data_IF_817805631121
#
_entry.id   IF_817805631121
#
_cell.length_a   1.000
_cell.length_b   1.000
_cell.length_c   1.000
_cell.angle_alpha   90.00
_cell.angle_beta   90.00
_cell.angle_gamma   90.00
#
_symmetry.space_group_name_H-M   'P 1'
#
loop_
_entity.id
_entity.type
_entity.pdbx_description
1 polymer ?
#
# COMPACT_ATOMS: atom_id res chain seq x y z
N UNK A 1 -0.10 -8.55 5.09
CA UNK A 1 -1.53 -8.24 5.32
C UNK A 1 -2.28 -8.09 3.91
N UNK A 2 -3.21 -9.06 3.76
CA UNK A 2 -4.07 -8.95 2.26
C UNK A 2 -5.42 -7.96 2.51
N UNK A 3 -5.44 -6.97 1.35
CA UNK A 3 -6.14 -5.77 1.01
C UNK A 3 -7.30 -6.34 0.13
N UNK A 4 -8.40 -5.76 -0.47
CA UNK A 4 -8.95 -6.49 -1.38
C UNK A 4 -9.53 -4.67 -2.12
N UNK A 5 -10.94 -4.86 -3.38
CA UNK A 5 -10.69 -3.91 -3.76
C UNK A 5 -11.75 -2.65 -3.00
N UNK A 6 -12.61 -3.73 -2.38
CA UNK A 6 -13.28 -2.77 -1.17
C UNK A 6 -12.55 -2.82 -0.21
N UNK A 7 -11.45 -3.07 0.61
CA UNK A 7 -10.73 -2.71 1.97
C UNK A 7 -10.85 -0.93 1.79
N UNK A 8 -11.24 -0.37 3.00
CA UNK A 8 -11.21 1.06 3.54
C UNK A 8 -10.29 1.19 4.64
N UNK A 9 -9.12 2.14 4.19
CA UNK A 9 -8.27 2.23 5.17
C UNK A 9 -8.51 2.67 6.32
N UNK A 10 -9.84 2.71 6.59
CA UNK A 10 -10.70 2.70 8.06
C UNK A 10 -11.16 1.46 8.42
N UNK A 11 -11.74 0.58 7.47
CA UNK A 11 -11.81 -0.46 7.99
C UNK A 11 -10.75 -1.32 8.49
N UNK A 12 -9.70 -1.13 7.72
CA UNK A 12 -8.30 -1.48 8.14
C UNK A 12 -7.76 -1.11 9.39
N UNK A 13 -7.45 0.23 9.51
CA UNK A 13 -7.06 0.51 10.91
C UNK A 13 -8.03 -0.50 12.09
N UNK A 14 -9.15 -0.35 11.89
CA UNK A 14 -10.34 -1.02 12.98
C UNK A 14 -9.83 -2.55 13.07
N UNK A 15 -9.50 -3.12 12.03
CA UNK A 15 -8.97 -4.43 12.65
C UNK A 15 -7.72 -4.85 12.79
N UNK A 16 -6.62 -3.91 12.50
CA UNK A 16 -5.05 -4.00 13.20
C UNK A 16 -5.22 -3.33 14.65
N UNK A 17 -5.98 -2.27 14.83
CA UNK A 17 -5.82 -1.81 16.38
C UNK A 17 -5.86 -3.17 17.86
N UNK A 18 -6.80 -3.74 17.50
CA UNK A 18 -7.03 -5.36 18.61
C UNK A 18 -5.45 -6.36 18.63
N UNK A 19 -4.38 -5.96 17.11
CA UNK A 19 -3.37 -6.48 17.24
C UNK A 19 -2.41 -6.05 17.38
N UNK A 20 -2.73 -4.30 18.06
CA UNK A 20 -0.89 -3.45 18.74
C UNK A 20 -0.66 -3.21 17.15
N UNK A 21 -1.04 -3.27 16.06
CA UNK A 21 -0.91 -2.69 14.54
C UNK A 21 -1.41 -1.55 14.46
N UNK A 22 -0.51 -0.71 13.80
CA UNK A 22 -0.72 0.56 12.72
C UNK A 22 -1.08 -0.09 10.94
N UNK A 23 -1.98 0.83 10.19
CA UNK A 23 -2.33 0.71 8.50
C UNK A 23 -0.41 1.20 8.33
N UNK A 24 -0.41 1.02 6.50
CA UNK A 24 1.04 1.88 5.77
C UNK A 24 0.75 3.34 5.35
N UNK A 25 -0.80 4.08 5.82
CA UNK A 25 -0.96 4.65 5.47
C UNK A 25 -2.33 5.46 6.08
N UNK A 26 -1.71 6.68 6.79
CA UNK A 26 -2.78 7.91 7.19
C UNK A 26 -3.24 8.69 6.20
N UNK A 27 -4.29 9.34 5.20
CA UNK A 27 -4.45 10.13 4.61
C UNK A 27 -5.43 10.85 4.93
N UNK A 28 -5.96 12.01 4.51
CA UNK A 28 -6.72 13.17 5.07
C UNK A 28 -8.15 12.25 4.47
N UNK A 29 -8.10 11.64 3.53
CA UNK A 29 -9.55 10.50 3.30
C UNK A 29 -10.10 9.99 3.97
N UNK A 30 -9.06 9.25 4.47
CA UNK A 30 -9.12 7.67 5.36
C UNK A 30 -10.57 7.78 6.50
N UNK A 31 -10.88 8.94 6.67
CA UNK A 31 -12.48 9.35 7.21
C UNK A 31 -13.60 9.19 6.68
N UNK A 32 -13.31 9.13 5.19
CA UNK A 32 -14.51 9.03 4.29
C UNK A 32 -14.68 7.89 3.42
N UNK A 33 -13.89 7.06 3.09
CA UNK A 33 -13.94 5.81 2.98
C UNK A 33 -12.95 5.82 1.59
N UNK A 34 -11.94 6.01 2.13
CA UNK A 34 -10.57 5.74 0.66
C UNK A 34 -10.34 4.31 1.21
N UNK A 35 -10.27 4.15 -0.17
CA UNK A 35 -9.57 2.15 -0.04
C UNK A 35 -7.85 2.79 0.06
N UNK A 36 -7.61 1.40 0.34
CA UNK A 36 -6.06 0.44 0.27
C UNK A 36 -5.71 0.62 -0.87
N UNK A 37 -5.90 -0.18 -2.17
CA UNK A 37 -5.78 -0.55 -3.48
C UNK A 37 -5.81 1.17 -3.93
N UNK A 38 -6.63 1.79 -3.54
CA UNK A 38 -6.88 3.09 -4.44
C UNK A 38 -5.36 4.07 -3.82
N UNK A 39 -5.12 3.93 -2.53
CA UNK A 39 -4.02 4.50 -2.31
C UNK A 39 -2.68 3.84 -3.08
N UNK A 40 -2.91 2.67 -3.26
CA UNK A 40 -1.84 1.87 -3.90
C UNK A 40 -1.47 2.53 -5.48
N UNK A 41 -2.88 2.36 -5.72
CA UNK A 41 -2.71 2.89 -7.41
C UNK A 41 -2.18 4.28 -7.45
N UNK A 42 -2.42 5.46 -6.78
CA UNK A 42 -1.92 6.81 -6.86
C UNK A 42 -0.98 7.06 -6.10
N UNK A 43 -0.34 5.81 -5.40
CA UNK A 43 0.70 6.02 -4.38
C UNK A 43 0.86 7.07 -3.74
N UNK A 44 -0.40 6.98 -3.14
CA UNK A 44 -0.53 8.00 -2.16
C UNK A 44 0.26 8.26 -0.46
N UNK A 45 0.40 9.26 -0.51
CA UNK A 45 1.24 10.28 0.52
C UNK A 45 0.34 10.88 2.28
N UNK A 46 0.63 9.93 2.79
CA UNK A 46 -0.20 10.77 3.92
C UNK A 46 0.43 11.54 5.06
N UNK A 47 0.17 11.50 6.24
CA UNK A 47 0.87 12.52 7.58
C UNK A 47 1.84 11.56 8.12
N UNK A 48 1.66 10.30 8.21
CA UNK A 48 2.74 9.68 8.88
C UNK A 48 4.09 9.58 8.11
N UNK A 49 5.22 10.60 8.63
CA UNK A 49 6.61 10.94 7.80
C UNK A 49 7.25 9.71 8.01
N UNK A 50 7.09 8.55 8.58
CA UNK A 50 7.86 7.02 8.60
C UNK A 50 7.19 6.78 7.28
N UNK A 51 6.58 6.57 6.99
CA UNK A 51 6.06 5.64 5.91
C UNK A 51 6.13 6.87 4.25
N UNK A 52 6.79 5.76 3.21
CA UNK A 52 6.83 6.26 1.84
C UNK A 52 5.39 6.54 1.34
N UNK A 53 5.52 6.46 0.00
CA UNK A 53 4.00 6.76 -0.87
C UNK A 53 3.42 5.15 -0.31
N UNK A 54 2.45 5.00 -0.77
CA UNK A 54 1.34 3.48 -0.52
C UNK A 54 2.03 2.76 -1.71
N UNK A 55 3.20 1.75 -1.44
CA UNK A 55 3.70 1.02 -2.50
C UNK A 55 3.78 -0.39 -2.32
N UNK A 56 3.61 -1.79 -3.31
CA UNK A 56 4.04 -2.96 -2.91
C UNK A 56 4.50 -4.00 -4.01
N UNK A 57 5.23 -4.60 -4.33
CA UNK A 57 5.71 -5.17 -5.35
C UNK A 57 5.04 -6.70 -5.05
N UNK A 58 3.60 -6.38 -4.29
CA UNK A 58 3.05 -8.20 -4.47
C UNK A 58 1.28 -7.83 -4.18
N UNK A 59 1.13 -7.78 -5.65
CA UNK A 59 -0.55 -8.00 -6.11
C UNK A 59 -0.79 -8.90 -7.05
N UNK A 60 -2.29 -9.10 -7.22
CA UNK A 60 -3.01 -9.56 -8.04
C UNK A 60 -4.00 -9.16 -8.76
N UNK A 61 -3.84 -8.98 -9.93
CA UNK A 61 -3.86 -7.93 -10.95
C UNK A 61 -4.43 -8.45 -12.45
N UNK A 62 -5.53 -7.87 -13.21
CA UNK A 62 -5.34 -8.33 -14.61
C UNK A 62 -4.75 -7.10 -15.15
N UNK A 63 -4.52 -7.71 -16.51
CA UNK A 63 -4.16 -6.50 -17.63
C UNK A 63 -4.46 -6.91 -18.87
N UNK A 64 -4.43 -6.15 -19.98
CA UNK A 64 -4.94 -6.36 -21.14
C UNK A 64 -3.36 -6.20 -22.04
N UNK A 65 -2.73 -7.45 -22.99
CA UNK A 65 -1.54 -7.32 -23.00
C UNK A 65 -1.30 -7.00 -24.37
N UNK A 66 -0.19 -6.90 -24.90
CA UNK A 66 -0.05 -6.72 -26.30
C UNK A 66 -1.12 -6.95 -27.70
N UNK A 67 -1.51 -8.20 -27.32
CA UNK A 67 -2.24 -8.71 -28.47
C UNK A 67 -3.79 -8.14 -28.18
N UNK A 68 -4.15 -7.55 -27.17
CA UNK A 68 -5.68 -7.25 -26.66
C UNK A 68 -6.30 -8.48 -25.55
N UNK A 69 -5.57 -9.12 -25.12
CA UNK A 69 -6.00 -10.61 -24.43
C UNK A 69 -6.23 -9.68 -23.07
N UNK A 70 -6.85 -10.11 -22.37
CA UNK A 70 -7.00 -10.09 -20.85
C UNK A 70 -6.03 -11.15 -20.03
N UNK A 71 -5.52 -10.97 -19.17
CA UNK A 71 -4.74 -12.10 -18.34
C UNK A 71 -4.39 -11.52 -17.09
N UNK A 72 -4.90 -12.77 -16.22
CA UNK A 72 -4.58 -12.73 -14.82
C UNK A 72 -3.56 -12.89 -14.16
N UNK A 73 -2.77 -12.05 -13.53
CA UNK A 73 -1.20 -11.83 -13.43
C UNK A 73 -0.84 -11.81 -11.66
N UNK A 74 -0.65 -13.27 -10.96
CA UNK A 74 -0.29 -13.12 -9.80
C UNK A 74 0.74 -12.97 -9.10
N UNK A 75 0.95 -12.10 -8.26
CA UNK A 75 2.66 -11.71 -7.65
C UNK A 75 2.48 -11.49 -6.36
N UNK A 76 1.29 -12.33 -6.10
CA UNK A 76 1.35 -11.88 -4.30
C UNK A 76 2.16 -12.36 -3.69
N UNK A 77 3.15 -13.50 -4.18
CA UNK A 77 3.56 -14.41 -3.37
C UNK A 77 2.59 -15.74 -2.62
N UNK A 78 1.47 -15.77 -3.02
CA UNK A 78 0.75 -16.89 -2.30
C UNK A 78 0.40 -18.00 -3.47
N UNK A 79 0.44 -19.12 -3.45
CA UNK A 79 -0.09 -20.23 -4.39
C UNK A 79 -1.26 -19.78 -4.69
N UNK A 80 -1.91 -20.09 -5.57
CA UNK A 80 -3.38 -19.83 -5.63
C UNK A 80 -4.06 -21.11 -6.43
N UNK A 81 -2.86 -21.37 -6.71
CA UNK A 81 -3.31 -22.49 -8.19
C UNK A 81 -2.75 -21.98 -9.83
N UNK A 82 -3.73 -22.01 -10.52
CA UNK A 82 -2.77 -22.06 -11.87
C UNK A 82 -4.03 -21.16 -12.85
N UNK A 83 -5.28 -21.74 -12.66
CA UNK A 83 -6.73 -20.94 -13.42
C UNK A 83 -7.29 -19.58 -12.64
N UNK A 84 -7.76 -18.40 -13.35
CA UNK A 84 -8.19 -17.54 -13.11
C UNK A 84 -9.54 -18.15 -11.66
N UNK A 85 -9.86 -18.90 -12.23
CA UNK A 85 -11.49 -19.97 -10.96
C UNK A 85 -10.78 -20.24 -10.03
N UNK A 86 -9.53 -20.81 -10.49
CA UNK A 86 -9.15 -21.70 -9.10
C UNK A 86 -8.43 -20.10 -7.95
N UNK A 87 -7.42 -19.46 -8.78
CA UNK A 87 -6.94 -18.20 -7.91
C UNK A 87 -8.49 -17.49 -7.05
N UNK A 88 -9.47 -16.89 -8.31
CA UNK A 88 -10.27 -16.00 -7.14
C UNK A 88 -11.25 -16.52 -6.28
N UNK A 89 -11.78 -17.80 -6.92
CA UNK A 89 -12.52 -18.80 -5.80
C UNK A 89 -11.64 -19.02 -4.62
N UNK A 90 -10.24 -19.19 -4.38
CA UNK A 90 -9.62 -19.49 -3.12
C UNK A 90 -9.93 -18.16 -2.46
N UNK A 91 -9.71 -17.28 -2.84
CA UNK A 91 -9.61 -15.83 -2.55
C UNK A 91 -10.94 -15.73 -1.93
N UNK A 92 -11.77 -15.83 -2.37
CA UNK A 92 -13.53 -15.18 -2.40
C UNK A 92 -13.77 -16.24 -1.09
N UNK A 93 -13.45 -17.38 -0.89
CA UNK A 93 -13.90 -18.38 -0.07
C UNK A 93 -13.21 -18.48 1.43
N UNK A 94 -12.12 -17.63 1.35
CA UNK A 94 -10.71 -17.48 1.95
C UNK A 94 -10.19 -18.77 2.60
N UNK A 95 -9.98 -19.60 1.51
CA UNK A 95 -9.40 -20.80 1.50
C UNK A 95 -8.06 -20.61 1.73
N UNK A 96 -7.18 -19.79 1.99
CA UNK A 96 -5.53 -19.80 1.87
C UNK A 96 -5.03 -20.28 2.94
N UNK A 97 -4.09 -21.13 3.02
CA UNK A 97 -3.34 -21.40 4.14
C UNK A 97 -2.17 -21.10 4.36
N UNK A 98 -1.07 -21.20 5.40
CA UNK A 98 -0.10 -20.79 5.53
C UNK A 98 0.69 -21.27 4.61
N UNK A 99 0.53 -22.51 4.61
CA UNK A 99 2.05 -23.00 3.42
C UNK A 99 1.49 -22.72 2.01
N UNK A 100 1.16 -21.98 1.65
CA UNK A 100 0.73 -21.05 0.08
C UNK A 100 1.36 -20.15 0.56
N UNK A 101 1.63 -19.41 1.35
CA UNK A 101 2.50 -18.17 1.62
C UNK A 101 3.96 -18.66 1.58
N UNK A 102 4.28 -17.69 0.53
CA UNK A 102 5.97 -17.53 0.33
C UNK A 102 6.18 -16.26 0.97
N UNK A 103 7.50 -16.39 1.22
CA UNK A 103 8.27 -15.14 2.12
C UNK A 103 9.83 -14.70 1.00
N UNK A 104 9.95 -14.49 0.15
CA UNK A 104 11.04 -13.74 -0.83
C UNK A 104 11.95 -12.83 -0.95
N UNK A 105 11.36 -12.25 0.12
CA UNK A 105 12.26 -10.29 0.39
C UNK A 105 11.69 -9.54 -0.23
N UNK A 106 11.07 -9.61 -1.10
CA UNK A 106 9.67 -8.67 -2.14
C UNK A 106 9.05 -7.45 -1.17
N UNK A 107 9.32 -6.48 -1.61
CA UNK A 107 9.13 -5.71 -0.72
C UNK A 107 7.35 -4.97 -0.41
N UNK A 108 6.66 -5.35 0.88
CA UNK A 108 4.79 -4.34 0.76
C UNK A 108 5.03 -2.68 1.52
N UNK A 109 6.17 -2.11 1.23
CA UNK A 109 6.34 -0.78 1.57
C UNK A 109 7.07 -0.35 1.24
N UNK A 110 7.26 1.02 0.84
CA UNK A 110 8.74 1.31 0.63
C UNK A 110 9.44 1.79 1.73
N UNK A 111 10.69 0.44 1.32
CA UNK A 111 11.54 0.78 2.91
C UNK A 111 12.41 1.60 2.58
N UNK A 112 12.76 2.53 1.76
CA UNK A 112 14.45 2.79 2.47
C UNK A 112 13.31 4.71 2.05
N UNK A 113 12.14 5.03 2.48
CA UNK A 113 11.90 6.17 2.50
C UNK A 113 12.24 7.23 3.88
N UNK A 114 12.35 6.06 5.18
CA UNK A 114 12.89 6.82 6.64
C UNK A 114 14.03 7.49 6.20
N UNK A 115 15.51 6.94 5.14
CA UNK A 115 16.02 7.51 4.86
C UNK A 115 16.08 8.81 4.08
N UNK A 116 15.26 8.62 2.34
CA UNK A 116 15.01 9.62 1.97
C UNK A 116 14.08 10.84 2.65
N UNK A 117 13.68 10.37 3.40
CA UNK A 117 13.10 11.91 4.00
C UNK A 117 13.24 12.48 5.01
N UNK A 118 15.07 12.37 5.59
CA UNK A 118 16.18 12.85 6.22
C UNK A 118 17.13 13.38 5.54
N UNK A 119 17.19 13.21 3.83
CA UNK A 119 18.32 13.51 3.52
C UNK A 119 17.97 14.90 2.95
N UNK A 120 18.30 15.85 3.78
CA UNK A 120 18.26 17.50 3.60
C UNK A 120 19.49 18.43 2.76
N UNK A 121 20.28 17.52 2.13
CA UNK A 121 20.87 17.87 1.05
C UNK A 121 21.10 17.43 -0.40
N UNK A 122 19.76 16.47 -0.53
CA UNK A 122 19.61 15.93 -1.44
C UNK A 122 18.66 17.27 -2.51
N UNK A 123 18.94 17.47 -3.86
CA UNK A 123 18.20 18.62 -4.20
C UNK A 123 17.18 17.89 -5.33
N UNK A 124 16.52 16.89 -4.76
CA UNK A 124 15.03 16.43 -5.19
C UNK A 124 14.08 16.10 -3.97
N UNK A 125 12.88 16.44 -4.85
CA UNK A 125 11.98 15.90 -3.63
C UNK A 125 11.53 14.75 -2.98
N UNK A 126 11.72 14.03 -2.00
CA UNK A 126 11.44 12.95 -0.70
C UNK A 126 10.46 12.01 -1.85
N UNK A 127 9.17 12.58 -2.42
CA UNK A 127 8.69 11.80 -2.73
C UNK A 127 7.26 12.99 -3.74
N UNK A 128 7.12 12.41 -5.23
CA UNK A 128 6.41 12.94 -6.35
C UNK A 128 5.58 11.36 -7.26
N UNK A 129 4.46 11.79 -7.33
CA UNK A 129 3.67 10.56 -8.15
C UNK A 129 4.51 9.86 -9.46
N UNK A 130 5.72 11.14 -10.11
CA UNK A 130 6.53 10.26 -11.05
C UNK A 130 7.67 9.72 -10.30
N UNK A 131 7.83 9.00 -9.38
CA UNK A 131 8.71 8.61 -8.99
C UNK A 131 9.23 7.20 -10.02
N UNK A 132 10.33 7.15 -10.40
CA UNK A 132 10.21 5.65 -11.47
C UNK A 132 10.78 4.84 -10.25
N UNK A 133 11.14 4.78 -9.48
CA UNK A 133 11.39 3.60 -8.48
C UNK A 133 10.11 3.60 -7.45
N UNK A 134 8.97 3.93 -7.63
CA UNK A 134 7.74 4.15 -6.78
C UNK A 134 6.30 3.13 -7.99
N UNK A 135 7.32 3.32 -8.99
CA UNK A 135 5.95 2.85 -10.18
C UNK A 135 6.47 1.18 -10.34
N UNK A 136 5.53 0.65 -9.67
CA UNK A 136 6.05 -0.96 -10.56
C UNK A 136 4.38 -1.75 -10.02
N UNK A 137 4.01 -2.23 -11.07
CA UNK A 137 2.75 -3.03 -11.54
C UNK A 137 1.35 -2.22 -11.13
N UNK A 138 1.28 -2.43 -9.77
CA UNK A 138 -0.33 -1.74 -8.99
C UNK A 138 -0.08 -0.68 -8.41
N UNK A 139 1.67 -0.55 -8.02
CA UNK A 139 1.68 0.44 -7.39
C UNK A 139 2.20 1.62 -8.67
N UNK A 140 1.19 2.89 -8.36
CA UNK A 140 1.39 3.99 -9.21
C UNK A 140 0.51 4.01 -10.98
N UNK A 141 -0.47 2.40 -10.71
CA UNK A 141 -0.84 1.80 -11.83
C UNK A 141 -2.03 2.97 -12.62
N UNK A 142 -2.66 3.99 -11.72
CA UNK A 142 -3.69 4.70 -11.96
C UNK A 142 -4.55 4.46 -12.73
N UNK A 143 -4.97 3.06 -12.32
CA UNK A 143 -6.40 2.56 -13.15
C UNK A 143 -5.96 1.98 -14.04
N UNK A 144 -4.62 1.72 -15.07
CA UNK A 144 -4.36 1.11 -16.07
C UNK A 144 -4.27 -0.55 -15.89
N UNK A 145 -4.55 -1.01 -14.22
CA UNK A 145 -4.74 -2.37 -14.24
C UNK A 145 -6.09 -2.65 -13.22
N UNK A 146 -6.20 -3.75 -13.73
CA UNK A 146 -7.79 -3.89 -12.92
C UNK A 146 -6.58 -4.83 -11.77
N UNK A 147 -6.58 -4.05 -10.38
CA UNK A 147 -6.23 -4.35 -9.20
C UNK A 147 -7.66 -5.51 -8.56
N UNK A 148 -6.82 -6.64 -8.03
CA UNK A 148 -7.69 -7.69 -7.23
C UNK A 148 -7.40 -7.98 -5.61
N UNK A 149 -6.00 -7.72 -5.19
CA UNK A 149 -5.52 -7.81 -4.13
C UNK A 149 -4.16 -7.41 -4.18
N UNK A 150 -3.64 -6.53 -2.89
CA UNK A 150 -2.60 -6.44 -2.65
C UNK A 150 -1.82 -6.94 -1.02
N UNK A 151 -0.88 -7.12 -0.75
CA UNK A 151 -0.01 -8.19 0.31
C UNK A 151 0.51 -6.49 0.55
N UNK A 152 0.12 -6.52 1.96
CA UNK A 152 1.34 -5.21 2.10
C UNK A 152 1.79 -5.45 3.90
N UNK A 153 2.63 -4.22 4.39
CA UNK A 153 3.22 -4.52 5.64
C UNK A 153 2.29 -3.55 6.26
N UNK A 154 2.15 -4.22 7.64
CA UNK A 154 1.64 -2.84 8.76
C UNK A 154 2.84 -2.89 9.77
N UNK A 155 2.75 -1.84 10.99
CA UNK A 155 3.50 -1.75 11.49
C UNK A 155 3.59 -1.53 13.23
N UNK A 156 4.07 -1.75 14.16
CA UNK A 156 3.90 -2.02 15.56
C UNK A 156 3.34 -0.35 15.88
N UNK A 157 2.26 -0.55 16.60
CA UNK A 157 1.34 0.70 16.55
C UNK A 157 2.33 1.73 18.06
N UNK A 158 1.80 2.87 17.82
CA UNK A 158 2.97 3.97 18.64
C UNK A 158 2.19 4.09 19.89
N UNK A 159 2.99 3.62 20.75
CA UNK A 159 1.97 3.25 21.93
C UNK A 159 1.83 4.75 23.38
N UNK A 160 2.13 6.29 22.73
CA UNK A 160 2.35 7.50 23.63
C UNK A 160 2.32 8.58 22.28
N UNK A 161 1.49 9.05 21.45
CA UNK A 161 1.04 9.92 20.83
C UNK A 161 0.66 11.74 21.77
N UNK A 162 1.68 12.39 21.02
CA UNK A 162 1.29 13.77 21.58
C UNK A 162 1.46 14.40 20.34
N UNK A 163 0.49 15.34 20.77
CA UNK A 163 0.14 16.52 19.40
C UNK A 163 0.86 18.08 19.96
N UNK A 164 1.94 18.44 19.30
CA UNK A 164 2.55 19.98 19.72
C UNK A 164 1.97 21.40 18.71
N UNK A 165 1.00 22.18 18.59
CA UNK A 165 0.61 22.74 18.35
C UNK A 165 1.80 23.84 18.19
N UNK A 166 2.38 24.05 16.97
CA UNK A 166 3.46 25.65 17.14
C UNK A 166 2.54 26.71 15.96
N UNK A 167 2.60 28.20 16.32
CA UNK A 167 2.26 29.46 16.00
C UNK A 167 3.61 29.82 15.68
N UNK A 168 3.98 30.30 14.49
CA UNK A 168 4.87 31.72 14.54
C UNK A 168 4.53 32.47 15.33
N UNK A 169 5.30 33.37 16.04
CA UNK A 169 5.23 34.59 16.48
C UNK A 169 5.60 35.63 15.34
N UNK A 170 4.62 36.49 15.37
CA UNK A 170 4.94 37.66 14.50
C UNK A 170 5.19 38.61 15.02
N UNK A 171 6.19 39.06 15.70
CA UNK A 171 7.03 40.15 15.80
C UNK A 171 6.76 41.17 15.22
N UNK A 172 5.94 41.81 15.18
CA UNK A 172 5.94 43.37 13.92
C UNK A 172 6.94 44.12 14.82
N UNK A 173 7.92 43.81 13.85
CA UNK A 173 8.81 45.48 13.57
C UNK A 173 8.58 46.86 13.40
#
# INVERSE_FOLDING_TARGET
MLAYPGTTLYSLEKALKPLGREPHSVIGSSCIGASVIGGICNNSGGSLVQRGPAYTEMSLFARINEDGKLTLVNHLGIDLGETPEQILSKLDDDRIKDDDVRHDGRHAHDYDYVHRVRDIEADTPARYNADPDRLFESSGCAGKLAVFAVRLDTFEAEKNQQVFISAPTSRKC
#
